data_IF_994893779776
#
_entry.id   IF_994893779776
#
_cell.length_a   1.000
_cell.length_b   1.000
_cell.length_c   1.000
_cell.angle_alpha   90.00
_cell.angle_beta   90.00
_cell.angle_gamma   90.00
#
_symmetry.space_group_name_H-M   'P 1'
#
loop_
_entity.id
_entity.type
_entity.pdbx_description
1 polymer ?
#
# COMPACT_ATOMS: atom_id res chain seq x y z
N UNK A 1 18.55 -20.26 1.39
CA UNK A 1 18.59 -19.32 1.20
C UNK A 1 17.27 -18.69 1.58
N UNK A 2 16.75 -17.48 1.68
CA UNK A 2 15.52 -16.67 2.50
C UNK A 2 15.47 -15.34 1.66
N UNK A 3 14.18 -15.41 1.01
CA UNK A 3 13.79 -14.53 0.46
C UNK A 3 13.68 -13.22 1.56
N UNK A 4 14.46 -12.20 1.02
CA UNK A 4 14.73 -10.85 2.35
C UNK A 4 14.26 -9.79 1.41
N UNK A 5 13.68 -8.48 1.71
CA UNK A 5 13.69 -7.22 1.77
C UNK A 5 13.20 -6.63 2.72
N UNK A 6 13.93 -5.34 2.77
CA UNK A 6 13.51 -4.14 4.14
C UNK A 6 12.39 -3.21 3.34
N UNK A 7 11.86 -2.47 4.33
CA UNK A 7 10.62 -1.64 4.15
C UNK A 7 10.84 -0.54 3.03
N UNK A 8 12.59 -0.43 3.38
CA UNK A 8 13.53 0.98 2.97
C UNK A 8 13.01 0.59 1.33
N UNK A 9 13.90 -0.70 1.34
CA UNK A 9 13.88 -1.25 -0.38
C UNK A 9 12.69 -1.27 -1.18
N UNK A 10 11.54 -1.67 -0.10
CA UNK A 10 10.37 -1.92 -0.52
C UNK A 10 9.91 -0.23 -0.97
N UNK A 11 9.70 0.63 -0.05
CA UNK A 11 9.16 2.25 -0.32
C UNK A 11 10.11 2.48 -1.88
N UNK A 12 11.23 2.07 -1.90
CA UNK A 12 12.40 2.67 -2.81
C UNK A 12 11.97 2.14 -4.17
N UNK A 13 11.64 1.09 -4.25
CA UNK A 13 11.07 0.54 -5.26
C UNK A 13 9.96 0.65 -5.78
N UNK A 14 8.65 0.99 -4.74
CA UNK A 14 7.41 1.45 -5.35
C UNK A 14 8.24 2.86 -6.09
N UNK A 15 8.63 3.88 -5.02
CA UNK A 15 9.38 5.06 -5.78
C UNK A 15 9.32 5.54 -6.78
N UNK A 16 10.29 4.56 -6.96
CA UNK A 16 11.05 4.48 -8.49
C UNK A 16 10.07 3.79 -9.87
N UNK A 17 9.05 2.91 -9.30
CA UNK A 17 7.31 2.30 -9.89
C UNK A 17 7.07 3.54 -10.50
N UNK A 18 6.45 4.59 -9.31
CA UNK A 18 5.63 5.75 -9.14
C UNK A 18 5.95 6.83 -10.02
N UNK A 19 7.66 7.04 -9.66
CA UNK A 19 8.38 8.28 -10.88
C UNK A 19 8.61 7.41 -11.84
N UNK A 20 8.77 6.49 -12.58
CA UNK A 20 8.77 5.50 -13.68
C UNK A 20 10.27 5.74 -13.93
N UNK A 21 11.06 5.27 -12.73
CA UNK A 21 12.81 5.40 -12.95
C UNK A 21 12.78 3.65 -13.14
N UNK A 22 12.46 2.62 -12.51
CA UNK A 22 12.92 1.68 -11.85
C UNK A 22 13.13 0.62 -13.11
N UNK A 23 12.68 0.28 -14.03
CA UNK A 23 13.03 -0.34 -15.18
C UNK A 23 13.81 0.58 -16.15
N UNK A 24 12.11 1.17 -17.07
CA UNK A 24 12.13 1.74 -18.17
C UNK A 24 11.02 2.64 -18.10
N UNK A 25 10.75 4.20 -18.43
CA UNK A 25 9.57 4.57 -18.39
C UNK A 25 8.47 3.76 -18.60
N UNK A 26 7.83 3.51 -19.93
CA UNK A 26 7.57 2.38 -20.31
C UNK A 26 6.77 1.23 -19.37
N UNK A 27 7.72 0.29 -18.99
CA UNK A 27 7.57 -0.75 -18.22
C UNK A 27 6.96 -0.63 -16.70
N UNK A 28 7.85 0.39 -16.11
CA UNK A 28 7.47 1.62 -14.70
C UNK A 28 5.85 1.80 -14.88
N UNK A 29 5.41 2.44 -15.88
CA UNK A 29 3.88 2.66 -15.80
C UNK A 29 3.12 1.73 -15.70
N UNK A 30 3.72 0.62 -16.84
CA UNK A 30 2.56 -1.08 -16.63
C UNK A 30 2.83 -1.48 -15.15
N UNK A 31 3.74 -1.50 -14.55
CA UNK A 31 4.10 -1.83 -13.51
C UNK A 31 2.64 -0.81 -12.49
N UNK A 32 2.56 0.44 -12.65
CA UNK A 32 2.41 1.16 -11.67
C UNK A 32 0.91 0.54 -12.07
N UNK A 33 -0.18 0.42 -12.65
CA UNK A 33 -0.98 0.05 -13.43
C UNK A 33 -1.52 -0.94 -12.97
N UNK A 34 -0.45 -2.28 -13.10
CA UNK A 34 -0.80 -3.39 -12.38
C UNK A 34 -0.62 -3.25 -11.16
N UNK A 35 -0.60 -2.20 -10.13
CA UNK A 35 -0.39 -2.19 -8.70
C UNK A 35 -1.71 -1.57 -8.30
N UNK A 36 -2.33 -0.62 -9.32
CA UNK A 36 -3.62 0.01 -8.95
C UNK A 36 -4.32 -0.64 -8.44
N UNK A 37 -5.28 -0.37 -7.17
CA UNK A 37 -6.47 -0.80 -6.85
C UNK A 37 -7.68 0.17 -6.71
N UNK A 38 -8.80 -0.79 -7.10
CA UNK A 38 -10.36 0.18 -6.52
C UNK A 38 -10.04 -0.29 -4.79
N UNK A 39 -10.73 0.69 -4.09
CA UNK A 39 -10.93 0.25 -2.93
C UNK A 39 -12.35 0.68 -2.61
N UNK A 40 -13.49 0.81 -3.49
CA UNK A 40 -14.55 0.71 -3.10
C UNK A 40 -15.20 -0.62 -2.87
N UNK A 41 -15.75 -0.78 -1.67
CA UNK A 41 -15.98 -2.05 -1.66
C UNK A 41 -16.53 -3.14 -2.19
N UNK A 42 -17.31 -2.57 -2.98
CA UNK A 42 -17.95 -3.48 -4.10
C UNK A 42 -16.96 -3.98 -5.75
N UNK A 43 -15.65 -3.73 -5.94
CA UNK A 43 -14.57 -3.99 -6.37
C UNK A 43 -13.95 -5.17 -5.77
N UNK A 44 -13.93 -5.11 -4.79
CA UNK A 44 -13.07 -6.43 -3.76
C UNK A 44 -13.51 -7.40 -2.62
N UNK A 45 -15.03 -7.13 -2.47
CA UNK A 45 -15.51 -7.75 -0.65
C UNK A 45 -15.69 -9.07 -1.20
N UNK A 46 -16.07 -9.70 -2.62
CA UNK A 46 -16.39 -11.01 -3.41
C UNK A 46 -15.12 -11.14 -3.94
N UNK A 47 -13.82 -11.09 -3.70
CA UNK A 47 -12.73 -11.53 -3.90
C UNK A 47 -11.89 -11.79 -2.88
N UNK A 48 -11.62 -12.77 -2.64
CA UNK A 48 -11.04 -13.36 -1.41
C UNK A 48 -9.44 -13.14 -1.80
N UNK A 49 -8.77 -13.08 -2.72
CA UNK A 49 -7.38 -12.64 -3.01
C UNK A 49 -7.16 -10.97 -3.10
N UNK A 50 -8.00 -10.30 -2.93
CA UNK A 50 -8.49 -8.68 -3.22
C UNK A 50 -6.78 -7.75 -2.84
N UNK A 51 -6.17 -7.97 -1.63
CA UNK A 51 -5.23 -7.38 -1.04
C UNK A 51 -5.55 -6.07 -0.67
N UNK A 52 -6.75 -5.86 -0.18
CA UNK A 52 -7.41 -4.55 0.48
C UNK A 52 -8.37 -4.96 1.81
N UNK A 53 -8.74 -5.93 2.00
CA UNK A 53 -9.58 -6.27 3.59
C UNK A 53 -8.00 -7.08 4.07
N UNK A 54 -7.64 -6.04 5.43
CA UNK A 54 -7.20 -6.39 6.49
C UNK A 54 -6.03 -5.73 6.24
N UNK A 55 -5.61 -4.67 4.90
CA UNK A 55 -4.30 -4.01 4.71
C UNK A 55 -4.22 -2.80 4.67
N UNK A 56 -3.72 -1.95 4.16
CA UNK A 56 -3.30 -0.60 4.11
C UNK A 56 -4.42 0.50 3.26
N UNK A 57 -5.07 -0.03 2.33
CA UNK A 57 -5.98 0.10 1.28
C UNK A 57 -7.44 0.40 1.91
N UNK A 58 -7.76 -0.32 3.08
CA UNK A 58 -9.71 -0.47 3.63
C UNK A 58 -9.58 0.46 4.08
N UNK A 59 -9.09 1.44 5.21
CA UNK A 59 -9.12 2.23 5.82
C UNK A 59 -9.34 3.51 5.00
N UNK A 60 -8.68 3.75 4.17
CA UNK A 60 -8.61 4.89 3.12
C UNK A 60 -9.83 5.27 2.52
N UNK A 61 -9.97 6.48 1.88
CA UNK A 61 -11.01 7.10 1.49
C UNK A 61 -10.92 6.59 -0.44
N UNK A 62 -12.16 6.31 -1.04
CA UNK A 62 -12.04 5.65 -2.05
C UNK A 62 -11.72 6.36 -3.32
N UNK A 63 -11.96 7.65 -3.23
CA UNK A 63 -11.56 8.97 -4.34
C UNK A 63 -9.87 9.49 -3.81
N UNK A 64 -9.19 8.06 -4.06
CA UNK A 64 -7.69 8.80 -4.01
C UNK A 64 -7.33 7.90 -5.11
N UNK A 65 -5.89 8.23 -5.68
CA UNK A 65 -5.26 6.89 -6.52
C UNK A 65 -3.93 6.13 -5.14
N UNK A 66 -4.53 5.44 -5.57
CA UNK A 66 -3.81 4.12 -4.94
C UNK A 66 -3.50 3.00 -5.40
N UNK A 67 -2.00 2.06 -5.24
CA UNK A 67 -1.85 0.97 -5.46
C UNK A 67 -0.90 0.48 -4.26
N UNK A 68 -0.99 -0.96 -4.54
CA UNK A 68 -0.07 -1.20 -3.22
C UNK A 68 0.64 -2.59 -3.57
N UNK A 69 0.97 -3.31 -3.01
CA UNK A 69 1.30 -4.96 -2.92
C UNK A 69 1.68 -5.60 -1.53
N UNK A 70 0.24 -6.45 -1.33
CA UNK A 70 0.67 -7.51 0.05
C UNK A 70 1.61 -8.40 -0.30
N UNK A 71 1.85 -8.66 0.75
CA UNK A 71 2.86 -10.12 1.48
C UNK A 71 2.29 -10.77 2.55
N UNK A 72 1.69 -11.55 1.92
CA UNK A 72 0.74 -12.63 3.35
C UNK A 72 0.90 -14.23 3.41
N UNK A 73 1.38 -14.32 4.49
CA UNK A 73 1.51 -15.85 5.51
C UNK A 73 1.54 -16.05 6.48
N UNK A 74 1.77 -17.26 6.79
CA UNK A 74 1.10 -17.96 7.99
C UNK A 74 1.88 -16.96 9.68
N UNK A 75 3.35 -16.75 8.84
CA UNK A 75 3.63 -15.77 9.72
C UNK A 75 4.52 -14.30 9.47
N UNK A 76 3.79 -13.93 8.43
CA UNK A 76 4.00 -12.59 8.10
C UNK A 76 2.72 -11.81 7.19
N UNK A 77 2.78 -10.82 7.56
CA UNK A 77 2.00 -9.66 6.95
C UNK A 77 3.11 -8.26 6.59
N UNK A 78 2.85 -7.99 5.33
CA UNK A 78 3.44 -6.95 4.83
C UNK A 78 2.62 -6.25 3.80
N UNK A 79 2.90 -5.22 3.59
CA UNK A 79 2.38 -4.18 2.66
C UNK A 79 3.00 -3.07 2.43
N UNK A 80 3.13 -2.65 1.13
CA UNK A 80 3.63 -1.47 0.52
C UNK A 80 2.49 -0.62 -0.11
N UNK A 81 2.56 0.21 0.14
CA UNK A 81 1.22 1.13 -0.88
C UNK A 81 1.74 2.71 -1.23
N UNK A 82 1.56 2.91 -2.65
CA UNK A 82 1.49 4.68 -2.74
C UNK A 82 0.13 4.97 -3.20
N UNK A 83 0.05 6.20 -2.42
CA UNK A 83 -0.66 6.99 -2.03
C UNK A 83 -0.88 8.37 -2.40
N UNK A 84 -1.94 8.78 -3.04
CA UNK A 84 -2.49 10.15 -3.86
C UNK A 84 -3.82 10.38 -3.54
N UNK A 85 -3.98 11.52 -2.83
CA UNK A 85 -5.12 12.60 -2.80
C UNK A 85 -5.38 13.09 -4.17
N UNK A 86 -6.81 12.95 -4.89
CA UNK A 86 -7.05 13.84 -6.03
C UNK A 86 -6.34 15.14 -6.15
N UNK A 87 -6.44 15.49 -5.24
CA UNK A 87 -6.40 17.57 -4.77
C UNK A 87 -4.69 17.61 -4.17
N UNK A 88 -3.42 16.34 -4.49
CA UNK A 88 -2.40 16.62 -4.36
C UNK A 88 -1.79 16.91 -2.69
N UNK A 89 -3.01 17.24 -1.90
CA UNK A 89 -2.59 17.43 -0.38
C UNK A 89 -1.78 16.01 0.00
N UNK A 90 -2.15 14.87 -0.18
CA UNK A 90 -1.14 14.01 0.44
C UNK A 90 -0.54 13.38 -0.51
N UNK A 91 0.98 12.72 -0.52
CA UNK A 91 1.53 12.09 -1.85
C UNK A 91 2.07 11.32 -0.72
N UNK A 92 2.48 10.16 -0.82
CA UNK A 92 3.96 9.29 0.33
C UNK A 92 3.32 7.85 -0.12
N UNK A 93 4.62 7.27 0.58
CA UNK A 93 4.61 5.81 0.21
C UNK A 93 4.64 5.32 2.02
N UNK A 94 4.01 3.70 2.05
CA UNK A 94 3.57 3.58 3.50
C UNK A 94 4.25 1.97 2.77
N UNK A 95 5.49 1.28 4.03
CA UNK A 95 5.34 0.31 4.10
C UNK A 95 5.49 -0.20 5.27
N UNK A 96 5.05 -1.18 5.47
CA UNK A 96 4.74 -2.10 7.20
C UNK A 96 5.12 -3.53 6.59
N UNK A 97 5.77 -3.64 7.58
CA UNK A 97 6.40 -5.57 7.27
C UNK A 97 6.21 -6.21 8.50
N UNK A 98 5.46 -6.95 9.04
CA UNK A 98 5.69 -7.66 10.38
C UNK A 98 5.61 -8.98 10.31
N UNK A 99 6.48 -9.44 11.27
CA UNK A 99 7.36 -10.79 11.20
C UNK A 99 7.17 -11.68 12.34
N UNK A 100 5.49 -12.02 12.51
CA UNK A 100 5.19 -12.56 13.74
C UNK A 100 3.24 -12.97 13.34
N UNK A 101 3.24 -14.52 13.52
CA UNK A 101 1.89 -15.03 13.56
C UNK A 101 0.37 -14.46 14.23
N UNK A 102 1.27 -13.48 15.25
CA UNK A 102 0.02 -12.13 16.11
C UNK A 102 -0.63 -11.61 15.02
N UNK A 103 0.28 -10.97 14.02
CA UNK A 103 0.29 -9.76 13.06
C UNK A 103 -0.46 -10.44 11.74
N UNK A 104 0.26 -11.84 11.59
CA UNK A 104 -0.83 -12.81 10.49
C UNK A 104 -1.92 -12.63 10.55
N UNK A 105 -2.34 -13.31 12.35
CA UNK A 105 -4.10 -12.84 12.34
C UNK A 105 -4.42 -11.66 12.96
N UNK A 106 -4.24 -10.72 12.93
CA UNK A 106 -4.68 -9.42 13.01
C UNK A 106 -4.87 -8.82 11.59
N UNK A 107 -6.77 -8.47 11.42
CA UNK A 107 -7.00 -7.75 10.08
C UNK A 107 -6.93 -6.52 10.25
N UNK A 108 -6.67 -5.89 11.51
CA UNK A 108 -7.28 -4.60 12.05
C UNK A 108 -6.06 -3.48 12.33
N UNK A 109 -4.91 -4.18 12.42
CA UNK A 109 -3.59 -3.76 13.08
C UNK A 109 -3.21 -2.25 11.40
N UNK A 110 -3.14 -3.11 10.41
CA UNK A 110 -2.86 -2.88 8.86
C UNK A 110 -3.05 -1.21 8.43
N UNK A 111 -4.94 -1.72 8.54
CA UNK A 111 -6.16 -0.69 8.43
C UNK A 111 -5.71 0.38 9.63
N UNK A 112 -5.49 0.32 10.95
CA UNK A 112 -6.05 1.11 11.70
C UNK A 112 -4.17 1.51 11.58
N UNK A 113 -3.22 1.09 11.27
CA UNK A 113 -2.21 2.31 11.04
C UNK A 113 -1.60 3.20 9.83
N UNK A 114 -2.95 2.34 8.22
CA UNK A 114 -2.82 2.63 7.67
C UNK A 114 -3.82 4.41 7.86
N UNK A 115 -4.73 4.49 7.94
CA UNK A 115 -5.64 5.40 8.61
C UNK A 115 -4.68 7.08 9.32
N UNK A 116 -4.19 6.42 10.59
CA UNK A 116 -3.08 7.38 11.38
C UNK A 116 -2.26 8.00 10.71
N UNK A 117 -1.52 7.15 9.72
CA UNK A 117 -0.99 8.09 8.88
C UNK A 117 -1.45 8.93 7.86
N UNK A 118 -2.39 8.39 7.27
CA UNK A 118 -3.37 9.47 6.02
C UNK A 118 -3.30 10.83 7.18
N UNK A 119 -4.21 10.89 7.93
CA UNK A 119 -4.83 11.50 8.78
C UNK A 119 -3.59 12.46 9.11
N UNK A 120 -2.24 12.26 9.70
CA UNK A 120 -1.27 12.75 9.94
C UNK A 120 -0.63 13.56 8.32
N UNK A 121 -0.73 13.12 7.44
CA UNK A 121 -0.38 13.51 5.98
C UNK A 121 -1.20 14.50 5.42
N UNK A 122 -2.65 14.74 5.92
CA UNK A 122 -3.64 15.51 5.44
C UNK A 122 -3.64 16.73 6.32
N UNK A 123 -2.94 16.43 7.84
CA UNK A 123 -2.51 17.73 8.70
C UNK A 123 -0.97 18.70 7.73
N UNK A 124 -0.15 18.16 7.50
CA UNK A 124 0.93 18.10 7.51
C UNK A 124 1.43 19.64 6.64
N UNK A 125 0.14 19.05 5.13
CA UNK A 125 0.44 19.49 4.18
C UNK A 125 -0.76 20.37 3.86
N UNK A 126 -1.58 20.54 5.12
CA UNK A 126 -2.43 21.70 4.91
C UNK A 126 -2.20 23.21 5.85
N UNK A 127 -0.85 23.17 5.71
CA UNK A 127 -0.05 24.10 6.43
C UNK A 127 0.90 24.83 4.94
#
# INVERSE_FOLDING_TARGET
LRNLISTDQAARLIYEIYTRQAVSRKYSTRMAYLLTRDLRPEAWQNDPYNGIKGFIGESLPTKIYFGSKVGFTSKHRMDVAFVRTLDDKAIYILAIFAEDPAYARDEEIFPKLSRHVYDRMMVLNSQ
#
